data_IF_308910409904
#
_entry.id   IF_308910409904
#
_cell.length_a   1.000
_cell.length_b   1.000
_cell.length_c   1.000
_cell.angle_alpha   90.00
_cell.angle_beta   90.00
_cell.angle_gamma   90.00
#
_symmetry.space_group_name_H-M   'P 1'
#
loop_
_entity.id
_entity.type
_entity.pdbx_description
1 polymer ?
#
# COMPACT_ATOMS: atom_id res chain seq x y z
N UNK A 1 -17.96 -11.53 94.47
CA UNK A 1 -17.40 -10.18 95.56
C UNK A 1 -16.47 -10.17 95.59
N UNK A 2 -15.60 -8.43 95.52
CA UNK A 2 -14.73 -7.98 95.62
C UNK A 2 -13.74 -8.30 94.19
N UNK A 3 -13.35 -7.41 93.55
CA UNK A 3 -12.47 -6.02 93.86
C UNK A 3 -10.75 -6.26 94.09
N UNK A 4 -10.16 -5.53 92.74
CA UNK A 4 -9.89 -4.53 92.16
C UNK A 4 -8.49 -4.44 91.84
N UNK A 5 -8.21 -3.74 90.82
CA UNK A 5 -7.28 -3.01 90.45
C UNK A 5 -5.68 -3.01 90.06
N UNK A 6 -4.57 -2.68 89.74
CA UNK A 6 -4.84 -1.45 89.17
C UNK A 6 -3.41 -1.30 87.95
N UNK A 7 -3.44 -0.45 86.82
CA UNK A 7 -2.77 0.25 85.95
C UNK A 7 -1.23 -0.25 85.40
N UNK A 8 -0.71 0.07 84.36
CA UNK A 8 -0.40 0.91 83.51
C UNK A 8 -0.92 1.20 82.27
N UNK A 9 -0.94 2.17 81.49
CA UNK A 9 -1.05 3.15 80.55
C UNK A 9 0.45 3.82 79.93
N UNK A 10 -0.11 3.75 78.72
CA UNK A 10 1.20 4.68 77.54
C UNK A 10 0.85 3.95 76.31
N UNK A 11 -0.06 4.18 75.22
CA UNK A 11 -0.52 5.38 74.26
C UNK A 11 0.27 5.05 72.49
N UNK A 12 -0.52 4.86 71.67
CA UNK A 12 -0.15 5.23 70.50
C UNK A 12 -0.07 4.28 69.75
N UNK A 13 -0.22 3.03 68.40
CA UNK A 13 -1.65 4.22 67.64
C UNK A 13 -1.97 3.34 66.59
N UNK A 14 -3.27 2.99 65.90
CA UNK A 14 -3.67 2.28 64.72
C UNK A 14 -3.35 1.92 63.84
N UNK A 15 -3.93 0.58 63.54
CA UNK A 15 -5.09 0.45 62.58
C UNK A 15 -4.14 -1.11 61.16
N UNK A 16 -4.85 -2.14 61.72
CA UNK A 16 -4.95 -3.30 61.04
C UNK A 16 -5.38 -2.41 59.47
N UNK A 17 -4.31 -3.19 58.67
CA UNK A 17 -3.98 -3.41 56.94
C UNK A 17 -4.71 -4.75 56.51
N UNK A 18 -6.15 -4.63 56.87
CA UNK A 18 -6.81 -5.89 56.46
C UNK A 18 -7.17 -5.43 55.07
N UNK A 19 -6.39 -5.79 54.23
CA UNK A 19 -6.60 -5.33 52.64
C UNK A 19 -7.86 -6.73 51.80
N UNK A 20 -8.96 -5.94 51.70
CA UNK A 20 -10.15 -6.76 51.31
C UNK A 20 -9.50 -7.88 50.10
N UNK A 21 -9.82 -9.07 50.13
CA UNK A 21 -9.33 -10.01 49.11
C UNK A 21 -10.55 -9.61 48.00
N UNK A 22 -10.00 -9.64 46.67
CA UNK A 22 -11.33 -9.37 45.77
C UNK A 22 -12.06 -10.84 45.73
N UNK A 23 -13.19 -11.03 45.42
CA UNK A 23 -13.92 -12.14 45.43
C UNK A 23 -13.58 -12.96 44.45
N UNK A 24 -12.83 -14.63 44.12
CA UNK A 24 -12.59 -15.53 43.61
C UNK A 24 -13.50 -15.07 42.19
N UNK A 25 -13.38 -15.65 41.42
CA UNK A 25 -13.89 -15.03 40.09
C UNK A 25 -15.23 -16.82 39.60
N UNK A 26 -16.42 -16.98 39.70
CA UNK A 26 -17.15 -17.65 39.71
C UNK A 26 -16.98 -18.38 38.26
N UNK A 27 -16.88 -19.99 38.49
CA UNK A 27 -16.63 -20.54 37.05
C UNK A 27 -17.27 -19.88 36.21
N UNK A 28 -18.61 -20.08 36.00
CA UNK A 28 -19.33 -19.42 35.05
C UNK A 28 -18.53 -18.05 34.86
N UNK A 29 -17.74 -17.15 35.36
CA UNK A 29 -17.29 -16.09 34.63
C UNK A 29 -16.14 -16.22 34.31
N UNK A 30 -15.35 -17.09 34.94
CA UNK A 30 -14.01 -17.43 33.97
C UNK A 30 -14.46 -18.47 32.49
N UNK A 31 -15.57 -18.85 32.41
CA UNK A 31 -15.91 -19.68 31.01
C UNK A 31 -16.42 -18.03 30.77
N UNK A 32 -17.14 -17.31 30.73
CA UNK A 32 -17.82 -16.31 29.35
C UNK A 32 -15.95 -15.26 29.34
N UNK A 33 -15.30 -15.08 30.07
CA UNK A 33 -13.78 -14.64 29.91
C UNK A 33 -13.08 -15.21 29.14
N UNK A 34 -13.01 -16.70 29.02
CA UNK A 34 -12.51 -17.78 28.00
C UNK A 34 -13.20 -17.50 26.64
N UNK A 35 -14.42 -17.52 26.53
CA UNK A 35 -15.19 -17.31 25.27
C UNK A 35 -14.61 -15.87 24.34
N UNK A 36 -14.75 -14.78 25.75
CA UNK A 36 -14.53 -13.34 25.31
C UNK A 36 -13.13 -13.16 24.43
N UNK A 37 -11.84 -14.26 25.56
CA UNK A 37 -10.46 -13.87 24.79
C UNK A 37 -10.05 -14.85 23.66
N UNK A 38 -11.48 -16.00 23.54
CA UNK A 38 -10.83 -16.59 22.28
C UNK A 38 -11.85 -16.12 21.32
N UNK A 39 -13.02 -15.07 21.51
CA UNK A 39 -13.26 -14.37 20.08
C UNK A 39 -12.31 -13.06 19.81
N UNK A 40 -11.57 -12.70 21.12
CA UNK A 40 -10.36 -11.73 20.31
C UNK A 40 -9.64 -12.67 20.03
N UNK A 41 -9.00 -13.45 20.29
CA UNK A 41 -7.64 -14.27 19.20
C UNK A 41 -8.62 -14.60 18.08
N UNK A 42 -9.67 -14.99 17.52
CA UNK A 42 -10.54 -15.13 16.65
C UNK A 42 -10.25 -13.77 15.64
N UNK A 43 -9.91 -12.60 16.27
CA UNK A 43 -10.29 -11.03 15.58
C UNK A 43 -8.56 -10.87 15.12
N UNK A 44 -7.73 -11.26 16.21
CA UNK A 44 -6.42 -10.85 16.53
C UNK A 44 -5.48 -11.66 15.43
N UNK A 45 -5.88 -12.42 14.22
CA UNK A 45 -4.74 -13.26 13.34
C UNK A 45 -4.74 -14.18 13.66
N UNK A 46 -5.85 -15.59 14.46
CA UNK A 46 -4.88 -16.99 14.28
C UNK A 46 -4.17 -17.12 13.33
N UNK A 47 -2.78 -17.15 13.42
CA UNK A 47 -1.64 -17.64 12.01
C UNK A 47 -2.72 -18.21 10.95
N UNK A 48 -2.98 -17.21 9.96
CA UNK A 48 -3.63 -18.74 8.93
C UNK A 48 -2.54 -19.02 7.90
N UNK A 49 -2.96 -20.08 8.56
CA UNK A 49 -2.33 -21.26 7.62
C UNK A 49 -2.12 -20.44 6.03
N UNK A 50 -0.72 -19.57 5.59
CA UNK A 50 -0.24 -19.24 4.66
C UNK A 50 -1.00 -20.19 3.30
N UNK A 51 -1.56 -20.24 2.69
CA UNK A 51 -1.46 -20.94 1.15
C UNK A 51 -0.81 -20.05 0.64
N UNK A 52 0.52 -20.40 0.77
CA UNK A 52 1.45 -19.68 0.28
C UNK A 52 1.21 -20.06 -1.75
N UNK A 53 0.89 -18.78 -2.31
CA UNK A 53 0.23 -18.95 -3.45
C UNK A 53 1.26 -18.91 -4.58
N UNK A 54 2.20 -19.28 -4.44
CA UNK A 54 3.60 -19.47 -4.94
C UNK A 54 4.27 -17.73 -4.71
N UNK A 55 4.79 -17.57 -5.11
CA UNK A 55 5.93 -16.14 -5.43
C UNK A 55 4.89 -15.36 -6.97
N UNK A 56 4.60 -14.01 -6.48
CA UNK A 56 4.06 -13.89 -7.52
C UNK A 56 5.10 -14.04 -9.26
N UNK A 57 5.94 -14.07 -8.65
CA UNK A 57 7.11 -14.40 -9.83
C UNK A 57 7.25 -15.42 -10.42
N UNK A 58 6.67 -16.28 -10.31
CA UNK A 58 6.25 -18.07 -10.74
C UNK A 58 4.83 -17.94 -11.49
N UNK A 59 4.00 -16.85 -11.89
CA UNK A 59 3.36 -16.74 -12.83
C UNK A 59 3.19 -16.66 -14.41
N UNK A 60 3.04 -17.24 -15.11
CA UNK A 60 3.14 -17.23 -16.62
C UNK A 60 3.06 -15.92 -17.03
N UNK A 61 2.81 -14.84 -16.38
CA UNK A 61 2.46 -13.55 -17.14
C UNK A 61 2.62 -12.22 -16.25
N UNK A 62 3.17 -12.95 -15.18
CA UNK A 62 4.47 -11.78 -14.65
C UNK A 62 5.38 -11.38 -15.35
N UNK A 63 6.45 -12.08 -15.72
CA UNK A 63 7.53 -11.27 -16.81
C UNK A 63 6.80 -10.14 -17.48
N UNK A 64 5.73 -10.40 -18.11
CA UNK A 64 5.53 -8.80 -18.47
C UNK A 64 5.19 -7.89 -17.93
N UNK A 65 4.88 -7.69 -16.38
CA UNK A 65 5.16 -6.78 -15.53
C UNK A 65 6.08 -6.53 -14.37
N UNK A 66 6.79 -7.56 -14.44
CA UNK A 66 8.19 -7.28 -13.41
C UNK A 66 8.86 -6.07 -13.30
N UNK A 67 9.43 -5.68 -14.10
CA UNK A 67 10.22 -4.67 -14.39
C UNK A 67 9.39 -3.21 -13.72
N UNK A 68 8.45 -2.96 -14.40
CA UNK A 68 7.36 -2.06 -13.28
C UNK A 68 6.96 -2.63 -11.86
N UNK A 69 6.88 -3.76 -11.60
CA UNK A 69 6.27 -4.26 -10.35
C UNK A 69 7.89 -4.01 -9.63
N UNK A 70 9.26 -3.80 -10.14
CA UNK A 70 10.30 -3.59 -9.37
C UNK A 70 10.40 -2.22 -9.27
N UNK A 71 9.92 -1.06 -10.34
CA UNK A 71 10.38 0.09 -10.29
C UNK A 71 9.57 1.13 -9.25
N UNK A 72 8.05 0.45 -9.43
CA UNK A 72 7.04 1.05 -8.88
C UNK A 72 6.16 0.05 -7.97
N UNK A 73 7.41 -0.53 -6.40
CA UNK A 73 6.77 -1.35 -5.51
C UNK A 73 5.44 -1.23 -4.53
N UNK A 74 5.13 0.31 -4.74
CA UNK A 74 4.03 0.38 -4.39
C UNK A 74 2.70 -0.12 -4.93
N UNK A 75 2.94 -0.04 -6.22
CA UNK A 75 1.93 -0.33 -6.86
C UNK A 75 1.89 -1.71 -7.72
N UNK A 76 2.86 -2.46 -7.56
CA UNK A 76 3.35 -3.58 -7.77
C UNK A 76 2.01 -4.77 -7.41
N UNK A 77 1.31 -4.69 -6.33
CA UNK A 77 0.24 -5.82 -6.13
C UNK A 77 -0.92 -5.49 -7.03
N UNK A 78 -1.42 -4.27 -7.25
CA UNK A 78 -2.31 -3.43 -7.88
C UNK A 78 -1.90 -3.38 -9.15
N UNK A 79 -0.88 -3.38 -9.97
CA UNK A 79 -0.53 -3.17 -11.36
C UNK A 79 -0.74 -5.18 -11.64
N UNK A 80 0.01 -5.74 -10.62
CA UNK A 80 0.11 -7.31 -11.59
C UNK A 80 -1.53 -7.65 -11.52
N UNK A 81 -2.28 -7.73 -10.26
CA UNK A 81 -3.59 -8.26 -10.15
C UNK A 81 -4.72 -7.17 -11.55
N UNK A 82 -4.62 -5.82 -11.55
CA UNK A 82 -5.51 -5.40 -12.89
C UNK A 82 -4.42 -6.10 -14.05
N UNK A 83 -3.75 -6.28 -13.69
CA UNK A 83 -2.97 -6.91 -15.40
C UNK A 83 -3.60 -8.36 -15.52
N UNK A 84 -3.61 -9.42 -14.87
CA UNK A 84 -3.97 -10.59 -14.91
C UNK A 84 -5.76 -10.50 -15.18
N UNK A 85 -6.10 -10.01 -14.49
CA UNK A 85 -8.17 -9.52 -14.68
C UNK A 85 -8.07 -8.92 -15.78
N UNK A 86 -7.36 -8.00 -16.43
CA UNK A 86 -7.81 -7.38 -17.89
C UNK A 86 -7.26 -8.34 -19.00
N UNK A 87 -6.26 -9.10 -18.84
CA UNK A 87 -5.56 -10.37 -19.54
C UNK A 87 -6.84 -11.43 -19.87
N UNK A 88 -7.36 -12.09 -18.74
CA UNK A 88 -8.27 -12.95 -17.82
C UNK A 88 -9.38 -12.79 -18.34
N UNK A 89 -9.93 -11.72 -18.58
CA UNK A 89 -11.72 -10.96 -18.25
C UNK A 89 -12.02 -11.16 -19.07
N UNK A 90 -13.62 -11.55 -18.88
CA UNK A 90 -13.92 -11.83 -19.86
C UNK A 90 -14.65 -11.44 -21.37
N UNK A 91 -13.50 -11.38 -21.99
CA UNK A 91 -13.42 -11.20 -23.78
C UNK A 91 -13.44 -9.85 -24.24
N UNK A 92 -12.99 -8.85 -23.18
CA UNK A 92 -13.64 -7.81 -23.29
C UNK A 92 -12.30 -6.91 -24.08
N UNK A 93 -10.98 -7.20 -23.96
CA UNK A 93 -9.51 -6.29 -24.17
C UNK A 93 -9.45 -7.08 -25.69
N UNK A 94 -8.80 -6.60 -26.24
CA UNK A 94 -7.90 -7.29 -27.44
C UNK A 94 -6.21 -6.82 -26.94
N UNK A 95 -5.88 -6.28 -27.00
CA UNK A 95 -4.83 -5.61 -26.41
C UNK A 95 -4.55 -5.05 -24.55
N UNK A 96 -3.68 -5.39 -24.30
CA UNK A 96 -3.40 -5.11 -22.76
C UNK A 96 -1.73 -5.54 -22.67
N UNK A 97 -1.14 -4.01 -22.41
CA UNK A 97 0.41 -3.93 -22.41
C UNK A 97 0.51 -3.33 -21.10
N UNK A 98 1.28 -3.16 -20.40
CA UNK A 98 2.16 -2.40 -19.25
C UNK A 98 2.66 -1.62 -19.77
N UNK A 99 2.74 -0.54 -19.16
CA UNK A 99 3.72 1.16 -19.34
C UNK A 99 3.89 1.80 -18.04
N UNK A 100 4.89 2.71 -18.82
CA UNK A 100 5.27 3.86 -17.84
C UNK A 100 5.29 4.98 -18.13
N UNK A 101 4.27 6.29 -17.16
CA UNK A 101 3.59 7.21 -17.75
C UNK A 101 5.18 8.06 -17.03
N UNK A 102 5.41 8.82 -18.69
CA UNK A 102 6.52 9.73 -18.10
C UNK A 102 6.16 10.94 -18.54
N UNK A 103 7.04 12.16 -17.86
CA UNK A 103 6.56 13.28 -18.37
C UNK A 103 7.37 13.15 -19.74
N UNK A 104 7.48 14.05 -21.16
CA UNK A 104 8.37 13.88 -22.13
C UNK A 104 9.89 15.08 -21.93
N UNK A 105 10.04 15.58 -20.82
CA UNK A 105 10.99 16.54 -20.31
C UNK A 105 12.54 14.81 -20.04
N UNK A 106 12.14 13.87 -19.63
CA UNK A 106 13.19 12.61 -19.61
C UNK A 106 12.96 11.62 -20.75
N UNK A 107 13.76 12.63 -22.35
CA UNK A 107 14.24 11.49 -22.96
C UNK A 107 15.58 11.06 -22.33
N UNK A 108 15.03 9.82 -22.91
CA UNK A 108 16.26 8.73 -22.92
C UNK A 108 17.84 8.80 -22.41
N UNK A 109 17.36 8.48 -21.12
CA UNK A 109 18.86 7.85 -20.22
C UNK A 109 18.30 6.46 -19.37
N UNK A 110 18.73 5.78 -19.37
CA UNK A 110 18.75 4.52 -18.27
C UNK A 110 18.42 3.18 -17.85
N UNK A 111 18.47 2.02 -18.86
CA UNK A 111 18.48 0.95 -18.90
C UNK A 111 20.24 0.92 -18.86
N UNK A 112 20.09 1.33 -17.33
CA UNK A 112 21.65 1.10 -16.43
C UNK A 112 21.26 -0.09 -15.98
N UNK A 113 21.24 -1.65 -16.30
CA UNK A 113 21.83 -2.71 -15.47
C UNK A 113 22.09 -2.49 -14.51
N UNK A 114 22.21 -2.13 -13.07
CA UNK A 114 23.21 -1.99 -12.07
C UNK A 114 23.49 -3.16 -11.43
N UNK A 115 24.46 -3.92 -12.65
CA UNK A 115 25.24 -4.49 -11.77
C UNK A 115 26.15 -4.26 -10.95
N UNK A 116 25.89 -4.40 -9.44
CA UNK A 116 27.05 -4.07 -8.51
C UNK A 116 26.75 -5.58 -7.74
N UNK A 117 27.08 -6.47 -8.32
CA UNK A 117 27.30 -7.65 -7.44
C UNK A 117 28.87 -6.73 -6.73
N UNK A 118 28.33 -5.75 -5.90
CA UNK A 118 29.66 -5.65 -4.96
C UNK A 118 29.81 -7.16 -3.70
N UNK A 119 30.41 -7.68 -4.19
CA UNK A 119 31.09 -8.96 -3.22
C UNK A 119 30.92 -8.91 -1.92
N UNK A 120 29.67 -9.15 -1.27
CA UNK A 120 29.53 -8.94 -0.31
C UNK A 120 29.59 -9.78 1.04
N UNK A 121 30.33 -10.88 1.14
CA UNK A 121 31.08 -11.50 2.05
C UNK A 121 32.39 -11.44 2.62
N UNK A 122 32.69 -10.29 2.29
CA UNK A 122 33.75 -9.54 3.02
C UNK A 122 33.59 -8.01 3.71
N UNK A 123 31.75 -7.59 3.99
CA UNK A 123 31.59 -6.32 4.62
C UNK A 123 32.06 -6.98 6.49
N UNK A 124 32.62 -5.72 7.05
CA UNK A 124 32.64 -5.56 8.45
C UNK A 124 30.98 -5.28 9.18
N UNK A 125 30.89 -5.36 9.87
CA UNK A 125 29.08 -5.59 10.54
C UNK A 125 29.29 -3.87 10.05
N UNK A 126 29.89 -2.85 11.47
CA UNK A 126 29.69 -1.34 10.73
C UNK A 126 29.52 -1.22 9.25
N UNK A 127 30.63 -1.82 8.12
CA UNK A 127 30.16 -1.33 7.18
C UNK A 127 28.79 -1.82 6.23
N UNK A 128 28.29 -3.01 6.75
CA UNK A 128 26.92 -3.49 6.56
C UNK A 128 25.55 -2.52 7.03
N UNK A 129 25.72 -1.93 8.42
CA UNK A 129 24.87 -1.22 8.76
C UNK A 129 24.86 0.32 7.77
N UNK A 130 26.14 0.61 7.77
CA UNK A 130 26.02 1.98 7.57
C UNK A 130 25.73 1.76 5.99
N UNK A 131 26.06 0.62 4.73
CA UNK A 131 25.44 0.41 3.66
C UNK A 131 23.89 0.36 3.79
N UNK A 132 23.00 -0.23 4.75
CA UNK A 132 22.05 -0.27 5.44
C UNK A 132 21.09 0.99 5.23
N UNK A 133 22.01 1.68 6.15
CA UNK A 133 21.28 3.03 6.80
C UNK A 133 21.37 3.78 5.69
N UNK A 134 22.28 4.09 4.54
CA UNK A 134 22.61 4.62 2.97
C UNK A 134 21.46 4.66 2.30
N UNK A 135 21.34 2.72 1.98
CA UNK A 135 20.19 2.31 1.58
C UNK A 135 18.58 2.95 1.70
N UNK A 136 18.43 2.26 3.12
CA UNK A 136 16.99 3.14 3.54
C UNK A 136 17.19 4.72 3.91
N UNK A 137 18.18 5.49 3.75
CA UNK A 137 17.99 7.32 3.36
C UNK A 137 17.33 7.33 2.10
N UNK A 138 18.43 6.65 1.19
CA UNK A 138 17.82 6.83 -0.13
C UNK A 138 16.48 6.01 -0.82
N UNK A 139 16.21 5.25 -0.16
CA UNK A 139 14.74 4.64 -0.41
C UNK A 139 13.66 6.03 0.00
N UNK A 140 13.95 6.24 1.80
CA UNK A 140 13.39 7.00 2.46
C UNK A 140 12.92 8.38 1.28
N UNK A 141 13.63 8.71 0.45
CA UNK A 141 14.55 10.16 -0.36
C UNK A 141 13.53 9.64 -1.80
N UNK A 142 13.73 8.73 -2.27
CA UNK A 142 13.60 7.83 -3.71
C UNK A 142 12.70 7.31 -3.88
N UNK A 143 11.08 6.73 -2.82
CA UNK A 143 10.14 6.13 -3.22
C UNK A 143 9.28 7.14 -3.41
N UNK A 144 8.50 7.31 -4.49
CA UNK A 144 7.38 8.12 -5.01
C UNK A 144 6.62 7.52 -4.01
N UNK A 145 5.89 8.32 -3.04
CA UNK A 145 5.10 7.79 -2.32
C UNK A 145 3.39 8.24 -2.74
N UNK A 146 3.52 7.69 -4.09
CA UNK A 146 2.02 7.34 -4.43
C UNK A 146 1.48 6.80 -3.39
N UNK A 147 0.34 8.10 -3.21
CA UNK A 147 -0.99 6.97 -2.23
C UNK A 147 -0.64 7.01 -0.51
N UNK A 148 0.60 7.55 -0.35
CA UNK A 148 0.84 7.86 1.23
C UNK A 148 1.62 9.07 1.59
N UNK A 149 -0.07 9.77 1.57
CA UNK A 149 -0.05 10.80 2.20
C UNK A 149 0.68 11.75 3.20
N UNK A 150 2.12 12.31 2.67
CA UNK A 150 2.65 13.60 3.53
C UNK A 150 1.74 14.70 3.38
N UNK A 151 1.53 15.19 4.79
CA UNK A 151 0.41 16.71 5.04
C UNK A 151 1.03 17.64 4.18
N UNK A 152 2.45 17.76 3.44
CA UNK A 152 2.74 18.93 2.82
C UNK A 152 1.69 19.29 1.91
N UNK A 153 2.41 20.40 1.26
CA UNK A 153 1.60 21.33 0.25
C UNK A 153 1.10 20.66 -0.67
N UNK A 154 -0.11 20.54 -1.42
CA UNK A 154 -1.14 20.00 -2.65
C UNK A 154 -0.16 19.82 -3.96
N UNK A 155 0.39 21.38 -4.39
CA UNK A 155 1.42 21.37 -5.11
C UNK A 155 2.44 20.82 -5.58
N UNK A 156 3.22 20.14 -4.57
CA UNK A 156 4.28 19.37 -4.33
C UNK A 156 4.26 18.04 -4.46
N UNK A 157 2.65 17.36 -4.33
CA UNK A 157 3.02 15.83 -4.35
C UNK A 157 2.44 15.75 -6.23
N UNK A 158 2.38 16.96 -6.76
CA UNK A 158 2.00 16.56 -8.46
C UNK A 158 2.97 16.75 -9.67
N UNK A 159 4.09 17.61 -8.61
CA UNK A 159 5.57 17.66 -9.84
C UNK A 159 6.09 16.16 -9.21
N UNK A 160 5.77 15.68 -8.01
CA UNK A 160 6.96 15.00 -8.08
C UNK A 160 6.52 13.47 -8.46
N UNK A 161 5.15 13.20 -9.02
CA UNK A 161 4.48 12.48 -9.68
C UNK A 161 4.95 12.39 -11.36
N UNK A 162 4.83 13.71 -11.69
CA UNK A 162 5.38 13.96 -13.40
C UNK A 162 6.78 13.80 -12.99
N UNK A 163 7.80 14.40 -11.97
CA UNK A 163 9.46 13.47 -12.04
C UNK A 163 9.28 11.98 -11.99
N UNK A 164 8.58 11.14 -11.33
CA UNK A 164 9.20 9.73 -10.49
C UNK A 164 8.02 9.00 -12.21
N UNK A 165 7.06 9.34 -12.89
CA UNK A 165 6.68 8.59 -13.57
C UNK A 165 5.60 7.82 -12.43
N UNK A 166 4.44 6.69 -13.25
CA UNK A 166 4.22 6.03 -12.78
C UNK A 166 3.58 4.84 -13.76
N UNK A 167 3.28 3.42 -13.08
CA UNK A 167 2.90 2.34 -14.22
C UNK A 167 1.34 2.51 -14.34
N UNK A 168 1.24 2.05 -15.37
CA UNK A 168 -0.09 2.12 -15.97
C UNK A 168 -0.45 0.44 -16.45
N UNK A 169 -1.18 0.54 -17.34
CA UNK A 169 -1.84 -0.46 -18.32
C UNK A 169 -2.39 0.42 -19.69
N UNK A 170 -1.94 0.43 -20.75
CA UNK A 170 -2.93 0.40 -21.93
C UNK A 170 -3.79 -0.60 -22.51
N UNK A 171 -4.32 -0.54 -22.44
CA UNK A 171 -5.45 -1.12 -23.14
C UNK A 171 -6.82 -1.05 -24.40
N UNK A 172 -6.73 -1.69 -25.24
CA UNK A 172 -8.04 -1.75 -26.04
C UNK A 172 -9.07 -2.79 -25.65
N UNK A 173 -10.19 -2.16 -25.77
CA UNK A 173 -11.37 -3.05 -25.91
C UNK A 173 -11.84 -3.57 -27.29
N UNK A 174 -12.24 -4.54 -27.66
CA UNK A 174 -12.57 -5.69 -28.81
C UNK A 174 -13.16 -4.30 -29.69
N UNK A 175 -14.25 -3.87 -29.09
CA UNK A 175 -14.67 -2.87 -30.09
C UNK A 175 -14.84 -1.75 -30.36
N UNK A 176 -13.46 -0.91 -29.35
CA UNK A 176 -13.42 0.22 -29.29
C UNK A 176 -12.28 0.50 -30.13
N UNK A 177 -11.96 1.59 -30.78
CA UNK A 177 -11.20 2.33 -32.06
C UNK A 177 -9.67 3.15 -31.09
N UNK A 178 -9.97 3.50 -29.94
CA UNK A 178 -9.19 4.06 -29.38
C UNK A 178 -8.37 3.22 -28.06
N UNK A 179 -7.65 3.66 -27.30
CA UNK A 179 -7.00 2.62 -26.21
C UNK A 179 -7.07 3.49 -25.29
N UNK A 180 -7.56 2.89 -24.39
CA UNK A 180 -8.01 3.28 -22.81
C UNK A 180 -6.32 3.11 -21.83
N UNK A 181 -6.42 4.21 -20.86
CA UNK A 181 -5.39 4.17 -19.71
C UNK A 181 -5.81 3.23 -18.24
N UNK A 182 -5.29 2.66 -18.10
CA UNK A 182 -5.86 1.76 -16.55
C UNK A 182 -4.87 2.09 -15.63
N UNK A 183 -5.40 2.87 -14.42
CA UNK A 183 -4.58 3.04 -13.52
C UNK A 183 -4.56 1.96 -12.38
N UNK A 184 -3.72 1.24 -11.81
CA UNK A 184 -3.72 0.28 -10.81
C UNK A 184 -3.70 0.89 -9.25
N UNK A 185 -4.86 0.63 -8.64
CA UNK A 185 -4.67 1.71 -7.27
C UNK A 185 -4.39 0.68 -6.58
N UNK A 186 -4.16 0.47 -5.08
CA UNK A 186 -5.15 -0.01 -3.93
C UNK A 186 -5.58 0.78 -3.26
N UNK A 187 -6.80 0.52 -2.00
CA UNK A 187 -8.04 0.93 -1.52
C UNK A 187 -7.10 2.14 -0.29
N UNK A 188 -5.72 1.97 -0.03
CA UNK A 188 -5.34 2.79 1.10
C UNK A 188 -4.82 4.15 0.30
N UNK A 189 -4.20 3.58 -1.13
CA UNK A 189 -3.82 4.87 -1.73
C UNK A 189 -4.79 6.59 -2.19
N UNK A 190 -4.15 6.92 -1.49
CA UNK A 190 -5.27 8.38 -2.09
C UNK A 190 -4.83 9.11 -2.83
N UNK A 191 -5.65 9.60 -3.93
CA UNK A 191 -5.54 10.48 -4.79
C UNK A 191 -6.06 11.98 -4.45
N UNK A 192 -4.76 12.65 -4.05
CA UNK A 192 -5.55 14.60 -4.41
C UNK A 192 -5.93 15.17 -5.53
N UNK A 193 -6.48 16.28 -5.84
CA UNK A 193 -6.69 16.64 -6.81
C UNK A 193 -5.85 17.29 -7.74
N UNK A 194 -4.44 17.65 -7.24
CA UNK A 194 -3.55 18.14 -8.35
C UNK A 194 -2.90 16.47 -8.92
N UNK A 195 -2.47 15.32 -8.45
CA UNK A 195 -2.24 14.40 -8.67
C UNK A 195 -2.87 13.87 -10.01
N UNK A 196 -4.40 13.88 -9.73
CA UNK A 196 -5.34 13.98 -11.04
C UNK A 196 -4.76 14.88 -12.02
N UNK A 197 -4.76 15.98 -11.59
CA UNK A 197 -4.33 16.78 -12.75
C UNK A 197 -2.94 16.18 -13.42
N UNK A 198 -1.95 16.03 -12.76
CA UNK A 198 -0.59 15.73 -13.06
C UNK A 198 -1.17 14.47 -14.06
N UNK A 199 -1.92 12.98 -13.53
CA UNK A 199 -2.37 11.91 -13.99
C UNK A 199 -2.47 12.55 -16.23
N UNK A 200 -3.72 13.22 -15.91
CA UNK A 200 -3.61 13.85 -17.16
C UNK A 200 -3.04 14.72 -18.13
N UNK A 201 -1.99 14.93 -17.68
CA UNK A 201 -0.61 15.62 -17.80
C UNK A 201 -0.17 14.04 -18.59
N UNK A 202 0.43 13.46 -17.94
CA UNK A 202 1.23 12.51 -18.12
C UNK A 202 0.71 11.52 -19.26
N UNK A 203 -0.85 11.36 -19.22
CA UNK A 203 -1.94 10.70 -20.51
C UNK A 203 -1.54 11.59 -21.84
N UNK A 204 -1.56 12.75 -21.47
CA UNK A 204 -1.78 13.78 -22.58
C UNK A 204 -0.03 13.88 -23.25
N UNK A 205 0.85 13.61 -22.26
CA UNK A 205 2.27 13.56 -22.60
C UNK A 205 2.48 12.05 -23.63
N UNK A 206 2.16 10.63 -23.37
CA UNK A 206 1.97 9.79 -23.87
C UNK A 206 1.11 9.62 -24.99
N UNK A 207 0.15 10.42 -25.37
CA UNK A 207 -0.58 9.85 -26.53
C UNK A 207 0.49 11.12 -27.74
N UNK A 208 0.92 11.89 -27.04
CA UNK A 208 1.41 12.87 -27.87
C UNK A 208 2.70 12.11 -28.78
N UNK A 209 3.07 11.16 -27.81
CA UNK A 209 4.15 10.17 -28.36
C UNK A 209 3.74 8.86 -29.21
N UNK A 210 2.73 8.96 -29.57
CA UNK A 210 2.10 7.47 -29.71
C UNK A 210 1.45 7.33 -31.55
N UNK A 211 2.03 6.05 -32.36
CA UNK A 211 2.32 6.72 -33.08
C UNK A 211 1.15 6.60 -34.05
N UNK A 212 0.54 6.82 -35.72
CA UNK A 212 -0.46 6.85 -35.98
C UNK A 212 -1.55 5.32 -36.05
N UNK A 213 -2.83 5.23 -35.18
CA UNK A 213 -3.27 3.71 -35.35
C UNK A 213 -3.10 4.10 -33.41
N UNK A 214 -2.40 4.41 -33.20
CA UNK A 214 -2.56 3.85 -31.43
C UNK A 214 -2.92 5.11 -30.70
N UNK A 215 -4.28 5.41 -31.04
CA UNK A 215 -4.92 6.90 -30.60
C UNK A 215 -5.25 6.57 -29.46
N UNK A 216 -4.73 7.34 -28.41
CA UNK A 216 -5.44 6.67 -26.42
C UNK A 216 -6.65 8.22 -26.33
N UNK A 217 -7.33 7.51 -25.77
CA UNK A 217 -8.42 8.38 -25.03
C UNK A 217 -7.89 8.75 -23.73
N UNK A 218 -7.58 10.66 -24.51
CA UNK A 218 -6.96 11.26 -23.00
C UNK A 218 -8.35 11.87 -22.48
N UNK A 219 -9.96 11.72 -22.41
CA UNK A 219 -11.22 12.12 -21.41
C UNK A 219 -10.81 11.55 -20.28
N UNK A 220 -10.29 10.70 -20.46
CA UNK A 220 -10.77 9.69 -19.26
C UNK A 220 -9.86 9.10 -19.18
N UNK A 221 -9.80 8.23 -17.84
CA UNK A 221 -8.74 7.78 -17.24
C UNK A 221 -9.85 6.22 -16.12
N UNK A 222 -9.34 5.27 -16.72
CA UNK A 222 -10.15 4.21 -15.46
C UNK A 222 -9.17 3.76 -14.91
N UNK A 223 -9.38 3.58 -13.15
CA UNK A 223 -8.61 3.23 -12.00
C UNK A 223 -9.48 2.24 -11.52
N UNK A 224 -8.31 1.37 -11.25
CA UNK A 224 -8.43 -0.20 -10.92
C UNK A 224 -7.92 -0.39 -10.19
N UNK A 225 -8.88 0.01 -8.76
CA UNK A 225 -8.86 -0.32 -7.57
C UNK A 225 -9.00 -1.92 -6.85
N UNK A 226 -7.84 -2.10 -6.19
CA UNK A 226 -7.68 -3.42 -6.04
C UNK A 226 -7.79 -3.33 -4.16
N UNK A 227 -8.85 -4.06 -3.30
CA UNK A 227 -8.90 -4.32 -2.31
C UNK A 227 -8.47 -5.64 -1.51
N UNK A 228 -7.82 -5.66 -0.08
CA UNK A 228 -7.08 -6.49 0.39
C UNK A 228 -7.67 -7.64 0.08
N UNK A 229 -8.64 -8.18 -0.23
CA UNK A 229 -9.14 -9.32 -0.43
C UNK A 229 -9.08 -10.00 -2.18
N UNK A 230 -8.19 -9.17 -3.11
CA UNK A 230 -8.20 -9.35 -4.24
C UNK A 230 -9.38 -8.58 -5.26
N UNK A 231 -10.40 -8.42 -4.49
CA UNK A 231 -11.33 -8.09 -5.35
C UNK A 231 -10.85 -6.68 -5.99
N UNK A 232 -11.04 -6.53 -7.32
CA UNK A 232 -11.34 -5.42 -8.36
C UNK A 232 -12.31 -4.88 -8.47
N UNK A 233 -12.24 -3.50 -8.25
CA UNK A 233 -13.11 -2.83 -8.84
C UNK A 233 -13.19 -1.22 -10.19
N UNK A 234 -13.88 -1.40 -11.01
CA UNK A 234 -13.39 -0.02 -12.01
C UNK A 234 -14.14 1.00 -11.88
N UNK A 235 -13.29 2.00 -11.69
CA UNK A 235 -14.34 3.81 -11.98
C UNK A 235 -13.25 4.58 -13.20
N UNK A 236 -14.37 5.11 -13.66
CA UNK A 236 -14.08 5.79 -15.05
C UNK A 236 -13.95 7.26 -14.14
N UNK A 237 -12.73 8.17 -14.22
CA UNK A 237 -12.42 9.68 -13.78
C UNK A 237 -12.27 10.37 -15.15
N UNK A 238 -13.14 11.39 -15.58
CA UNK A 238 -13.00 11.99 -16.60
C UNK A 238 -12.77 13.53 -16.30
N UNK A 239 -11.75 13.95 -17.26
CA UNK A 239 -10.89 15.02 -17.60
C UNK A 239 -11.99 16.46 -17.25
N UNK A 240 -11.37 17.26 -16.34
CA UNK A 240 -12.07 18.65 -15.68
C UNK A 240 -13.14 18.20 -14.12
N UNK A 241 -13.02 16.67 -14.29
CA UNK A 241 -13.74 16.62 -12.97
C UNK A 241 -13.34 17.51 -11.92
N UNK A 242 -14.68 18.51 -11.02
CA UNK A 242 -14.12 19.58 -10.26
C UNK A 242 -15.02 18.92 -9.49
N UNK A 243 -14.51 19.32 -7.79
CA UNK A 243 -15.48 19.25 -6.95
C UNK A 243 -16.88 19.62 -6.41
N UNK A 244 -17.21 18.72 -6.00
CA UNK A 244 -18.96 19.25 -5.79
C UNK A 244 -18.77 20.54 -4.80
N UNK A 245 -19.46 21.26 -5.13
CA UNK A 245 -19.86 22.60 -4.68
C UNK A 245 -20.57 22.41 -3.84
N UNK A 246 -20.13 22.44 -2.41
CA UNK A 246 -21.59 22.39 -1.58
C UNK A 246 -21.88 23.86 -0.75
#
# INVERSE_FOLDING_TARGET
MASSSLQNSSEADHNHDSMPSLPEASSHQLSKRQHYDALRRAEAGTSSSSISLGSPSSHPLYPAVAPLCGRYPTQASALFQTYLDLKNGAAAWDIVEPLVLLSTSQGESGLAEVKYEKDLSCLSDEEAEKLVQERLQALKKETPKFGLASRTAEDADGEEMLTAGMAAIKGRRKDAKLYEIVLPLTIAQHLQPSQLKAIFALIQAHAATCQPGEEVDTSHVMLAIIAPDSTLVYYIISQGMVKPIN
#
